data_IF_685092276161
#
_entry.id   IF_685092276161
#
_cell.length_a   1.000
_cell.length_b   1.000
_cell.length_c   1.000
_cell.angle_alpha   90.00
_cell.angle_beta   90.00
_cell.angle_gamma   90.00
#
_symmetry.space_group_name_H-M   'P 1'
#
loop_
_entity.id
_entity.type
_entity.pdbx_description
1 polymer ?
#
# COMPACT_ATOMS: atom_id res chain seq x y z
N UNK A 1 -6.12 3.55 -3.36
CA UNK A 1 -5.19 2.80 -3.75
C UNK A 1 -4.73 3.51 -4.90
N UNK A 2 -3.50 3.10 -4.91
CA UNK A 2 -2.16 4.39 -6.25
C UNK A 2 -0.92 3.16 -6.38
N UNK A 3 -1.32 2.64 -7.36
CA UNK A 3 -0.43 1.26 -7.69
C UNK A 3 0.14 1.26 -9.45
N UNK A 4 1.44 0.78 -9.45
CA UNK A 4 1.99 0.17 -10.73
C UNK A 4 1.94 -1.22 -10.38
N UNK A 5 1.20 -1.87 -11.38
CA UNK A 5 0.81 -3.33 -10.62
C UNK A 5 1.14 -4.00 -11.93
N UNK A 6 2.17 -5.23 -11.25
CA UNK A 6 3.42 -6.09 -12.67
C UNK A 6 2.08 -6.84 -12.99
N UNK A 7 1.59 -7.35 -14.13
CA UNK A 7 0.74 -8.11 -14.49
C UNK A 7 0.93 -10.05 -13.66
N UNK A 8 2.10 -9.97 -13.85
CA UNK A 8 2.21 -11.84 -13.44
C UNK A 8 1.99 -11.61 -11.27
N UNK A 9 2.02 -10.47 -10.85
CA UNK A 9 2.41 -10.26 -9.59
C UNK A 9 0.84 -9.80 -8.76
N UNK A 10 -0.03 -10.31 -8.86
CA UNK A 10 -1.34 -9.16 -8.07
C UNK A 10 -1.00 -9.38 -6.69
N UNK A 11 -1.99 -7.60 -6.41
CA UNK A 11 -1.59 -7.36 -5.11
C UNK A 11 -2.60 -7.75 -4.28
N UNK A 12 -2.31 -8.00 -3.16
CA UNK A 12 -3.37 -8.80 -1.96
C UNK A 12 -3.52 -7.74 -1.08
N UNK A 13 -4.51 -7.21 -0.70
CA UNK A 13 -4.92 -6.22 -0.23
C UNK A 13 -6.39 -6.69 1.47
N UNK A 14 -5.81 -6.46 2.48
CA UNK A 14 -7.04 -6.56 3.71
C UNK A 14 -7.55 -5.45 3.89
N UNK A 15 -8.90 -5.54 4.74
CA UNK A 15 -10.09 -4.83 4.97
C UNK A 15 -10.72 -5.51 6.26
N UNK A 16 -10.84 -4.69 7.21
CA UNK A 16 -10.79 -5.52 7.76
C UNK A 16 -12.44 -3.81 8.97
N UNK A 17 -13.36 -4.99 9.19
CA UNK A 17 -14.49 -4.56 9.35
C UNK A 17 -14.80 -4.84 10.96
N UNK A 18 -15.13 -3.73 11.51
CA UNK A 18 -15.41 -3.88 13.13
C UNK A 18 -17.11 -4.15 13.48
N UNK A 19 -16.96 -4.87 14.15
CA UNK A 19 -18.50 -5.59 15.00
C UNK A 19 -18.98 -6.08 15.92
N UNK A 20 -19.94 -5.96 16.51
CA UNK A 20 -20.47 -6.37 18.19
C UNK A 20 -20.31 -8.10 17.26
N UNK A 21 -20.03 -8.86 18.33
CA UNK A 21 -19.96 -10.20 18.79
C UNK A 21 -21.31 -10.88 18.19
N UNK A 22 -22.51 -9.96 18.47
CA UNK A 22 -23.71 -10.42 18.07
C UNK A 22 -23.77 -10.59 16.72
N UNK A 23 -23.00 -10.02 15.57
CA UNK A 23 -22.99 -9.88 14.02
C UNK A 23 -22.55 -11.16 13.76
N UNK A 24 -23.35 -11.72 13.37
CA UNK A 24 -22.70 -12.77 12.44
C UNK A 24 -22.85 -12.56 10.39
N UNK A 25 -21.68 -12.91 9.79
CA UNK A 25 -22.17 -12.51 8.39
C UNK A 25 -22.94 -13.16 7.65
N UNK A 26 -23.74 -12.67 6.69
CA UNK A 26 -24.52 -13.43 5.89
C UNK A 26 -24.13 -13.52 4.67
N UNK A 27 -23.69 -12.05 4.08
CA UNK A 27 -22.41 -12.25 2.74
C UNK A 27 -21.74 -10.83 2.70
N UNK A 28 -21.15 -11.40 1.58
CA UNK A 28 -19.96 -10.29 1.69
C UNK A 28 -19.67 -10.31 0.33
N UNK A 29 -19.61 -9.02 -0.96
CA UNK A 29 -19.59 -9.19 -2.17
C UNK A 29 -18.85 -8.14 -2.60
N UNK A 30 -18.41 -7.57 -3.83
CA UNK A 30 -17.79 -6.75 -4.46
C UNK A 30 -19.60 -5.89 -5.38
N UNK A 31 -19.77 -5.03 -4.80
CA UNK A 31 -21.06 -4.39 -5.98
C UNK A 31 -20.90 -4.01 -7.17
N UNK A 32 -20.02 -3.46 -7.29
CA UNK A 32 -19.23 -3.09 -9.02
C UNK A 32 -18.06 -4.52 -9.24
N UNK A 33 -18.24 -4.81 -10.01
CA UNK A 33 -17.05 -5.61 -10.82
C UNK A 33 -15.39 -4.96 -11.36
N UNK A 34 -15.28 -4.12 -10.52
CA UNK A 34 -14.67 -3.47 -10.50
C UNK A 34 -13.17 -4.34 -11.03
N UNK A 35 -12.67 -3.90 -12.57
CA UNK A 35 -12.13 -4.79 -13.56
C UNK A 35 -10.57 -5.41 -12.64
N UNK A 36 -10.52 -6.37 -12.35
CA UNK A 36 -9.72 -7.24 -11.23
C UNK A 36 -9.58 -7.15 -10.13
N UNK A 37 -10.51 -6.73 -9.43
CA UNK A 37 -10.58 -7.06 -7.78
C UNK A 37 -11.63 -8.25 -7.50
N UNK A 38 -10.81 -8.84 -6.93
CA UNK A 38 -11.95 -10.60 -6.25
C UNK A 38 -11.42 -10.36 -4.87
N UNK A 39 -12.76 -10.65 -3.89
CA UNK A 39 -12.83 -10.93 -2.60
C UNK A 39 -12.09 -12.96 -2.45
N UNK A 40 -11.04 -13.23 -2.15
CA UNK A 40 -10.09 -13.94 -1.88
C UNK A 40 -10.66 -14.89 -0.59
N UNK A 41 -10.64 -14.49 0.61
CA UNK A 41 -11.02 -15.04 1.71
C UNK A 41 -11.22 -13.99 2.74
N UNK A 42 -12.02 -14.46 3.73
CA UNK A 42 -12.05 -13.76 4.63
C UNK A 42 -12.56 -14.86 6.56
N UNK A 43 -12.16 -14.22 7.41
CA UNK A 43 -12.38 -14.58 8.69
C UNK A 43 -12.98 -13.38 9.74
N UNK A 44 -13.22 -14.29 10.91
CA UNK A 44 -13.50 -13.65 12.26
C UNK A 44 -12.90 -13.72 13.08
N UNK A 45 -12.23 -12.84 13.83
CA UNK A 45 -11.44 -12.36 14.73
C UNK A 45 -12.02 -12.10 16.16
N UNK A 46 -12.22 -12.94 17.08
CA UNK A 46 -12.82 -11.74 18.43
C UNK A 46 -11.67 -11.10 19.12
N UNK A 47 -12.51 -9.49 19.79
CA UNK A 47 -11.16 -8.53 19.92
C UNK A 47 -11.46 -8.67 21.33
N UNK A 48 -13.01 -9.00 22.27
CA UNK A 48 -13.20 -9.07 23.55
C UNK A 48 -13.78 -8.10 23.45
N UNK A 49 -13.97 -7.98 25.32
CA UNK A 49 -14.59 -6.98 25.83
C UNK A 49 -14.11 -5.51 26.11
N UNK A 50 -14.30 -4.64 24.58
CA UNK A 50 -13.35 -3.12 25.51
C UNK A 50 -14.40 -2.29 26.00
N UNK A 51 -15.26 -2.56 26.33
CA UNK A 51 -16.66 -1.65 26.74
C UNK A 51 -17.55 -1.72 27.56
N UNK A 52 -17.22 -1.74 29.02
CA UNK A 52 -18.59 -2.19 29.57
C UNK A 52 -19.54 -3.39 29.29
N UNK A 53 -18.87 -4.34 29.39
CA UNK A 53 -19.82 -5.72 28.78
C UNK A 53 -20.25 -5.80 26.94
N UNK A 54 -19.27 -5.22 26.08
CA UNK A 54 -20.05 -5.19 24.74
C UNK A 54 -18.52 -6.05 24.77
N UNK A 55 -18.53 -7.21 23.65
CA UNK A 55 -17.74 -7.93 23.05
C UNK A 55 -17.91 -7.25 21.63
N UNK A 56 -16.87 -7.26 21.30
CA UNK A 56 -16.01 -6.89 19.59
C UNK A 56 -15.73 -7.94 19.22
N UNK A 57 -15.57 -7.89 17.56
CA UNK A 57 -15.03 -9.10 16.72
C UNK A 57 -14.47 -7.60 15.14
N UNK A 58 -13.50 -8.50 14.65
CA UNK A 58 -13.18 -8.15 13.19
C UNK A 58 -13.74 -9.03 12.28
N UNK A 59 -14.23 -8.58 11.39
CA UNK A 59 -13.82 -9.53 10.10
C UNK A 59 -12.87 -9.26 9.30
N UNK A 60 -11.60 -9.78 8.99
CA UNK A 60 -10.69 -9.92 7.77
C UNK A 60 -11.09 -10.00 6.86
N UNK A 61 -11.30 -9.28 5.60
CA UNK A 61 -11.52 -9.57 4.21
C UNK A 61 -10.18 -9.74 3.60
N UNK A 62 -9.47 -10.25 2.95
CA UNK A 62 -8.45 -10.32 1.86
C UNK A 62 -8.34 -10.31 0.72
N UNK A 63 -8.29 -9.17 0.18
CA UNK A 63 -8.85 -9.43 -1.78
C UNK A 63 -7.64 -8.90 -2.59
N UNK A 64 -7.73 -9.88 -3.58
CA UNK A 64 -6.64 -10.20 -4.87
C UNK A 64 -7.16 -8.84 -5.89
N UNK A 65 -6.02 -8.24 -6.11
CA UNK A 65 -5.96 -7.22 -6.99
C UNK A 65 -4.86 -7.57 -8.05
N UNK A 66 -6.03 -8.05 -9.66
CA UNK A 66 -5.30 -8.55 -10.88
C UNK A 66 -5.68 -7.76 -12.11
N UNK A 67 -5.83 -6.21 -12.09
CA UNK A 67 -6.50 -5.52 -13.17
C UNK A 67 -5.54 -6.12 -14.82
N UNK A 68 -6.47 -6.43 -15.32
CA UNK A 68 -6.35 -6.29 -16.81
C UNK A 68 -5.66 -5.27 -17.54
N UNK A 69 -5.94 -4.31 -17.12
CA UNK A 69 -5.99 -2.72 -17.98
C UNK A 69 -5.57 -1.91 -16.77
N UNK A 70 -5.00 -0.68 -16.77
CA UNK A 70 -4.91 0.65 -16.12
C UNK A 70 -6.35 0.78 -15.92
N UNK A 71 -6.48 1.13 -14.41
CA UNK A 71 -7.25 1.70 -14.02
C UNK A 71 -7.61 3.10 -13.88
N UNK A 72 -8.55 4.07 -13.43
CA UNK A 72 -8.56 5.36 -13.26
C UNK A 72 -9.47 5.68 -12.08
N UNK A 73 -9.35 6.07 -11.25
CA UNK A 73 -10.30 6.53 -10.41
C UNK A 73 -11.53 5.63 -10.22
N UNK A 74 -11.36 4.19 -10.63
CA UNK A 74 -12.38 3.54 -9.96
C UNK A 74 -13.01 3.13 -8.80
N UNK A 75 -14.51 2.89 -8.22
CA UNK A 75 -14.84 2.61 -7.21
C UNK A 75 -14.73 1.79 -6.78
N UNK A 76 -14.16 1.27 -5.62
CA UNK A 76 -14.82 -0.09 -5.14
C UNK A 76 -16.05 0.02 -4.28
N UNK A 77 -16.70 -0.70 -4.40
CA UNK A 77 -18.30 -1.00 -2.96
C UNK A 77 -18.35 -2.15 -2.77
N UNK A 78 -18.22 -2.45 -1.49
CA UNK A 78 -18.26 -3.70 -0.73
C UNK A 78 -19.41 -3.68 0.20
N UNK A 79 -20.22 -4.60 -0.76
CA UNK A 79 -21.44 -4.90 0.48
C UNK A 79 -20.96 -6.12 1.58
N UNK A 80 -21.69 -5.81 2.36
CA UNK A 80 -21.47 -6.58 3.82
C UNK A 80 -22.72 -6.73 4.33
N UNK A 81 -23.44 -7.60 4.94
CA UNK A 81 -24.31 -8.25 5.25
C UNK A 81 -24.35 -9.08 6.49
N UNK A 82 -24.38 -8.88 7.57
CA UNK A 82 -24.73 -9.35 8.67
C UNK A 82 -26.18 -10.15 9.35
N UNK A 83 -26.50 -10.56 10.15
CA UNK A 83 -28.07 -10.69 10.61
C UNK A 83 -28.49 -9.63 11.36
N UNK A 84 -28.08 -8.63 11.54
CA UNK A 84 -28.33 -7.25 12.65
C UNK A 84 -28.11 -6.13 11.48
N UNK A 85 -27.01 -5.69 10.36
CA UNK A 85 -27.78 -4.48 9.43
C UNK A 85 -26.95 -5.13 8.09
N UNK A 86 -27.09 -4.24 7.21
CA UNK A 86 -26.27 -4.20 5.83
C UNK A 86 -25.75 -2.90 5.63
N UNK A 87 -24.76 -3.56 5.19
CA UNK A 87 -24.62 -1.96 4.66
C UNK A 87 -23.51 -1.84 3.37
N UNK A 88 -23.49 -0.91 2.80
CA UNK A 88 -22.39 -0.39 1.73
C UNK A 88 -21.26 -0.02 1.88
N UNK A 89 -20.07 -0.31 1.96
CA UNK A 89 -19.04 -0.26 2.84
C UNK A 89 -18.11 0.79 1.59
N UNK A 90 -18.22 1.68 1.69
CA UNK A 90 -17.09 2.63 0.71
C UNK A 90 -15.07 1.83 0.86
N UNK A 91 -15.04 1.12 -0.39
CA UNK A 91 -14.17 0.77 -0.09
C UNK A 91 -13.04 1.54 -0.44
N UNK A 92 -13.10 2.28 -1.14
CA UNK A 92 -12.17 3.64 -1.50
C UNK A 92 -12.17 3.73 -3.19
N UNK A 93 -11.29 4.09 -3.49
CA UNK A 93 -10.81 4.81 -5.11
C UNK A 93 -9.77 3.42 -5.70
N UNK A 94 -9.49 2.84 -7.01
CA UNK A 94 -8.23 2.76 -7.34
C UNK A 94 -8.16 3.20 -8.39
N UNK A 95 -6.72 3.74 -8.84
CA UNK A 95 -5.64 4.55 -10.15
C UNK A 95 -4.93 3.07 -10.04
N UNK A 96 -4.92 2.74 -11.18
CA UNK A 96 -3.44 1.85 -11.20
C UNK A 96 -2.87 2.11 -12.80
N UNK A 97 -1.31 1.55 -12.88
CA UNK A 97 -0.97 1.46 -14.54
C UNK A 97 -0.43 -0.06 -14.20
N UNK A 98 -1.12 -0.89 -14.85
CA UNK A 98 -0.71 -2.65 -15.45
C UNK A 98 0.91 -2.22 -16.25
N UNK A 99 2.00 -2.87 -15.99
CA UNK A 99 2.71 -3.18 -16.80
C UNK A 99 2.91 -4.12 -17.20
N UNK A 100 3.03 -4.89 -18.41
CA UNK A 100 3.42 -6.28 -18.72
C UNK A 100 4.33 -7.38 -17.82
N UNK A 101 5.57 -6.85 -17.42
CA UNK A 101 6.57 -7.21 -16.63
C UNK A 101 7.25 -6.32 -15.77
N UNK A 102 7.36 -6.45 -14.64
CA UNK A 102 8.69 -6.02 -13.40
C UNK A 102 9.93 -6.57 -14.01
N UNK A 103 11.06 -5.75 -13.89
CA UNK A 103 12.55 -6.64 -13.75
C UNK A 103 12.43 -6.48 -12.42
N UNK A 104 13.50 -7.20 -12.21
CA UNK A 104 14.07 -7.53 -10.83
C UNK A 104 15.72 -7.58 -10.62
N UNK A 105 16.24 -5.78 -11.18
CA UNK A 105 17.82 -5.67 -11.34
C UNK A 105 17.94 -5.37 -10.11
N UNK A 106 17.36 -4.88 -9.28
CA UNK A 106 17.32 -4.18 -7.17
C UNK A 106 16.98 -4.94 -7.00
N UNK A 107 16.90 -5.53 -6.12
CA UNK A 107 16.80 -6.17 -4.90
C UNK A 107 16.45 -5.47 -3.69
N UNK A 108 15.32 -5.83 -3.30
CA UNK A 108 14.79 -4.76 -2.09
C UNK A 108 15.19 -5.47 -0.49
N UNK A 109 16.44 -5.06 0.07
CA UNK A 109 16.70 -5.63 1.41
C UNK A 109 15.98 -5.24 2.55
N UNK A 110 16.05 -3.97 2.36
CA UNK A 110 15.15 -3.66 3.80
C UNK A 110 14.28 -2.20 3.01
N UNK A 111 13.06 -2.46 4.11
CA UNK A 111 12.00 -1.40 3.49
C UNK A 111 11.44 -0.99 5.05
N UNK A 112 11.00 0.36 5.52
CA UNK A 112 11.12 1.30 6.19
C UNK A 112 9.13 1.67 5.44
N UNK A 113 8.18 0.37 4.84
CA UNK A 113 7.22 1.63 4.74
C UNK A 113 6.17 0.88 5.38
N UNK A 114 5.47 1.58 6.59
CA UNK A 114 4.30 1.31 7.37
C UNK A 114 4.31 1.68 8.82
N UNK A 115 3.63 2.28 9.02
CA UNK A 115 3.15 3.34 10.10
C UNK A 115 1.85 4.03 10.47
N UNK A 116 1.47 3.55 11.34
CA UNK A 116 -0.28 4.35 11.72
C UNK A 116 -0.62 5.33 11.97
N UNK A 117 -1.51 6.07 11.61
CA UNK A 117 -2.32 7.50 12.42
C UNK A 117 -2.06 8.66 11.61
N UNK A 118 -2.80 9.61 11.03
CA UNK A 118 -3.01 10.29 10.47
C UNK A 118 -2.18 11.53 10.27
N UNK A 119 -1.63 11.69 11.86
CA UNK A 119 -0.75 13.10 11.79
C UNK A 119 1.00 12.47 12.13
N UNK A 120 1.09 10.97 11.74
CA UNK A 120 2.50 10.67 11.77
C UNK A 120 3.19 11.13 10.41
N UNK A 121 2.01 10.85 9.84
CA UNK A 121 2.51 10.63 8.21
C UNK A 121 3.23 11.78 7.17
N UNK A 122 2.43 13.15 7.32
CA UNK A 122 3.07 14.06 6.66
C UNK A 122 3.71 14.62 6.36
N UNK A 123 4.85 13.87 6.96
CA UNK A 123 6.38 14.68 6.93
C UNK A 123 7.56 13.40 7.24
N UNK A 124 7.26 12.07 7.35
CA UNK A 124 7.57 11.12 6.97
C UNK A 124 8.88 10.74 6.23
N UNK A 125 9.62 10.42 5.96
CA UNK A 125 10.58 9.64 5.11
C UNK A 125 10.49 8.58 5.03
N UNK A 126 10.05 8.12 3.69
CA UNK A 126 10.51 6.40 3.72
C UNK A 126 11.09 6.38 3.13
N UNK A 127 12.13 5.18 3.60
CA UNK A 127 13.35 4.64 3.25
C UNK A 127 13.07 2.97 2.68
N UNK A 128 14.21 2.92 1.77
CA UNK A 128 14.38 1.69 0.97
C UNK A 128 16.14 1.33 0.44
N UNK A 129 16.29 0.10 1.05
CA UNK A 129 17.59 -0.05 0.33
C UNK A 129 17.63 -1.02 -0.32
N UNK A 130 18.48 -1.08 -1.21
CA UNK A 130 17.85 -1.78 -2.75
C UNK A 130 19.48 -1.91 -3.14
N UNK A 131 19.85 -3.14 -3.41
CA UNK A 131 21.33 -4.44 -4.46
C UNK A 131 20.79 -4.23 -5.33
N UNK A 132 22.01 -3.68 -6.06
CA UNK A 132 22.14 -4.36 -7.80
C UNK A 132 22.50 -5.50 -7.63
N UNK A 133 21.91 -6.64 -7.97
CA UNK A 133 21.97 -8.07 -8.18
C UNK A 133 22.54 -8.61 -9.69
N UNK A 134 22.70 -7.42 -10.50
CA UNK A 134 23.09 -7.57 -12.03
C UNK A 134 24.76 -7.87 -12.28
N UNK A 135 24.82 -8.52 -12.96
CA UNK A 135 26.69 -7.97 -13.53
C UNK A 135 26.94 -6.77 -14.02
N UNK A 136 26.07 -5.89 -14.30
CA UNK A 136 26.25 -4.63 -14.97
C UNK A 136 25.86 -3.77 -14.21
N UNK A 137 26.15 -2.02 -14.28
CA UNK A 137 26.00 -0.84 -13.76
C UNK A 137 24.08 -0.60 -13.95
N UNK A 138 23.54 -0.79 -13.38
CA UNK A 138 21.94 -0.21 -13.05
C UNK A 138 21.84 1.22 -13.02
N UNK A 139 21.08 2.49 -13.89
CA UNK A 139 21.36 3.28 -13.52
C UNK A 139 20.02 3.66 -12.99
N UNK A 140 19.55 4.44 -11.76
CA UNK A 140 18.03 4.93 -11.35
C UNK A 140 17.80 5.96 -12.11
N UNK A 141 16.70 6.34 -13.16
CA UNK A 141 16.34 7.31 -13.75
C UNK A 141 15.08 7.84 -13.31
N UNK A 142 14.51 7.77 -11.54
CA UNK A 142 13.38 8.08 -11.10
C UNK A 142 12.56 7.20 -10.54
N UNK A 143 11.99 7.88 -10.19
CA UNK A 143 10.48 6.81 -9.45
C UNK A 143 8.84 7.07 -10.48
N UNK A 144 8.08 6.30 -10.84
CA UNK A 144 7.03 6.23 -11.66
C UNK A 144 5.89 5.87 -10.13
N UNK A 145 4.95 6.15 -10.49
CA UNK A 145 3.59 6.59 -10.19
C UNK A 145 2.42 6.36 -10.33
N UNK A 146 0.92 5.59 -10.07
CA UNK A 146 0.12 5.91 -10.29
C UNK A 146 -1.22 6.83 -9.47
N UNK A 147 -2.01 7.33 -10.18
CA UNK A 147 -2.78 8.52 -9.05
C UNK A 147 -2.20 9.32 -8.69
N UNK A 148 -3.02 10.12 -7.60
CA UNK A 148 -3.10 11.94 -7.92
C UNK A 148 -1.91 11.74 -5.96
N UNK A 149 -1.35 10.75 -5.70
CA UNK A 149 -0.83 10.97 -4.48
C UNK A 149 1.01 10.81 -5.00
N UNK A 150 1.87 11.82 -4.24
CA UNK A 150 2.74 11.64 -5.34
C UNK A 150 4.32 11.53 -4.61
N UNK A 151 5.35 10.97 -4.99
CA UNK A 151 6.27 10.90 -4.50
C UNK A 151 7.41 12.19 -4.96
N UNK A 152 7.76 13.05 -3.65
CA UNK A 152 8.40 14.26 -3.48
C UNK A 152 9.98 13.82 -2.96
N UNK A 153 10.49 14.68 -2.95
CA UNK A 153 11.39 14.79 -2.16
C UNK A 153 12.63 13.63 -2.27
N UNK A 154 13.32 13.38 -3.17
CA UNK A 154 14.25 12.17 -3.45
C UNK A 154 15.38 12.44 -2.95
N UNK A 155 15.95 11.61 -2.14
CA UNK A 155 17.12 11.39 -1.94
C UNK A 155 17.80 9.98 -1.70
N UNK A 156 19.26 10.28 -1.74
CA UNK A 156 19.80 8.70 -1.68
C UNK A 156 21.50 8.71 -1.02
N UNK A 157 21.56 7.93 -1.04
CA UNK A 157 22.89 7.52 -0.22
C UNK A 157 23.32 5.47 -0.92
N UNK A 158 24.73 5.92 -1.13
CA UNK A 158 25.87 4.90 -1.70
C UNK A 158 25.97 3.70 -0.76
N UNK A 159 25.13 3.72 0.57
CA UNK A 159 25.62 3.24 1.62
C UNK A 159 24.23 2.77 1.90
N UNK A 160 24.21 1.26 2.83
CA UNK A 160 23.20 1.38 3.90
C UNK A 160 22.75 2.13 5.12
N UNK A 161 21.70 2.53 5.56
CA UNK A 161 21.68 3.41 6.52
C UNK A 161 20.37 2.95 7.13
N UNK A 162 20.85 2.25 8.68
CA UNK A 162 19.75 1.71 9.43
C UNK A 162 19.22 2.87 9.86
N UNK A 163 18.96 4.23 9.52
CA UNK A 163 18.18 5.44 10.43
C UNK A 163 18.61 6.58 9.25
N UNK A 164 18.23 5.91 7.62
CA UNK A 164 18.01 7.21 7.02
C UNK A 164 17.59 8.92 7.60
N UNK A 165 18.64 10.14 7.34
CA UNK A 165 18.21 10.87 7.38
C UNK A 165 18.21 11.94 6.33
N UNK A 166 17.78 12.78 6.11
CA UNK A 166 18.70 13.80 4.58
C UNK A 166 19.77 14.45 4.91
N UNK A 167 20.37 14.74 6.16
CA UNK A 167 21.23 15.16 6.24
C UNK A 167 22.36 14.35 5.74
N UNK A 168 22.04 13.09 5.73
CA UNK A 168 23.60 12.25 5.38
C UNK A 168 23.21 11.98 3.71
N UNK A 169 22.54 12.22 2.55
CA UNK A 169 22.03 11.93 2.25
C UNK A 169 22.25 12.98 0.86
N UNK A 170 22.24 12.24 -0.25
CA UNK A 170 22.75 13.57 -1.57
C UNK A 170 20.88 13.75 -2.15
N UNK A 171 20.62 14.91 -2.57
CA UNK A 171 19.30 15.14 -3.38
C UNK A 171 19.32 14.12 -4.94
N UNK A 172 18.65 13.84 -4.72
CA UNK A 172 18.33 12.86 -6.00
C UNK A 172 18.38 13.78 -7.53
N UNK A 173 19.54 13.20 -8.39
CA UNK A 173 19.92 13.82 -9.70
C UNK A 173 19.85 12.63 -10.46
N UNK A 174 18.75 12.40 -11.79
CA UNK A 174 18.78 11.47 -12.39
C UNK A 174 20.16 11.55 -13.37
N UNK A 175 20.65 10.40 -14.09
CA UNK A 175 21.06 9.52 -13.46
C UNK A 175 21.24 9.04 -12.47
N UNK A 176 21.14 8.05 -11.38
CA UNK A 176 21.92 7.44 -10.12
C UNK A 176 22.40 6.23 -10.46
N UNK A 177 23.45 6.13 -10.38
CA UNK A 177 24.07 4.99 -10.68
C UNK A 177 24.53 3.77 -10.04
N UNK A 178 23.90 2.58 -10.20
CA UNK A 178 24.61 1.53 -8.87
C UNK A 178 25.16 0.50 -9.70
N UNK A 179 26.98 0.57 -8.94
CA UNK A 179 27.47 -1.14 -9.51
C UNK A 179 27.18 -2.49 -9.01
N UNK A 180 27.67 -3.25 -9.93
CA UNK A 180 27.50 -4.88 -9.04
C UNK A 180 27.71 -5.21 -7.89
N UNK A 181 26.56 -5.40 -7.43
CA UNK A 181 26.89 -6.03 -5.84
C UNK A 181 26.74 -4.72 -4.50
N UNK A 182 26.34 -3.97 -5.05
CA UNK A 182 26.52 -2.16 -4.61
C UNK A 182 24.99 -2.16 -4.36
N UNK A 183 25.07 -1.68 -2.71
CA UNK A 183 23.46 -0.91 -2.57
C UNK A 183 23.50 0.32 -2.82
N UNK A 184 22.53 1.00 -2.61
CA UNK A 184 21.70 2.11 -2.48
C UNK A 184 20.73 1.93 -1.72
N UNK A 185 20.57 2.91 -0.40
CA UNK A 185 19.74 3.43 0.42
C UNK A 185 18.63 4.65 -0.52
N UNK A 186 17.37 3.99 -1.48
CA UNK A 186 16.71 5.65 -1.54
C UNK A 186 15.71 6.35 0.03
N UNK A 187 15.72 7.50 0.24
CA UNK A 187 14.83 8.28 0.51
C UNK A 187 13.85 9.30 -0.37
N UNK A 188 12.92 8.96 0.11
CA UNK A 188 11.46 10.10 -0.33
C UNK A 188 10.44 10.32 0.72
N UNK A 189 9.74 10.91 0.03
CA UNK A 189 8.32 11.63 1.04
C UNK A 189 7.12 10.98 -0.09
N UNK A 190 6.01 10.79 0.54
CA UNK A 190 5.32 10.67 -0.14
C UNK A 190 3.98 11.82 0.23
N UNK A 191 3.44 12.60 -0.98
CA UNK A 191 2.73 13.66 -0.15
C UNK A 191 1.29 12.97 -0.50
N UNK A 192 0.56 13.16 0.48
CA UNK A 192 -0.86 12.31 0.47
C UNK A 192 -2.12 12.99 0.65
N UNK A 193 -3.34 13.10 -0.47
CA UNK A 193 -4.24 14.21 -0.15
C UNK A 193 -5.05 13.75 1.45
N UNK A 194 -5.59 14.90 1.45
CA UNK A 194 -6.70 14.62 2.94
C UNK A 194 -7.15 13.29 3.01
N UNK A 195 -8.06 13.14 1.90
CA UNK A 195 -8.74 11.99 1.80
C UNK A 195 -8.12 10.46 1.56
N UNK A 196 -7.00 10.44 1.24
CA UNK A 196 -6.42 9.25 1.07
C UNK A 196 -5.67 9.72 3.06
N UNK A 197 -5.30 10.37 3.34
CA UNK A 197 -4.96 10.04 4.98
C UNK A 197 -6.49 9.89 5.95
N UNK A 198 -7.44 10.37 5.40
CA UNK A 198 -8.78 9.76 6.03
C UNK A 198 -9.01 8.38 5.87
N UNK A 199 -9.26 7.85 4.93
CA UNK A 199 -9.11 6.03 4.64
C UNK A 199 -8.06 5.56 4.56
N UNK A 200 -7.10 5.94 4.35
CA UNK A 200 -6.32 5.19 4.62
C UNK A 200 -5.35 4.95 2.62
N UNK A 201 -4.01 4.48 2.33
CA UNK A 201 -4.01 4.16 0.84
C UNK A 201 -3.04 3.15 0.91
N UNK A 202 -3.12 2.69 0.18
CA UNK A 202 -1.90 1.44 -0.72
C UNK A 202 -1.01 2.24 -1.66
N UNK A 203 -0.12 2.38 -1.79
CA UNK A 203 0.55 3.53 -2.50
C UNK A 203 1.80 2.09 -3.19
N UNK A 204 1.52 1.56 -4.37
CA UNK A 204 2.91 1.02 -4.46
C UNK A 204 3.46 1.52 -5.96
N UNK A 205 4.73 2.41 -5.89
CA UNK A 205 5.30 3.02 -7.24
C UNK A 205 6.02 1.88 -8.02
N UNK A 206 6.66 2.10 -8.60
CA UNK A 206 8.01 1.69 -9.49
C UNK A 206 8.98 2.45 -9.72
N UNK A 207 10.44 1.72 -10.15
CA UNK A 207 11.99 2.37 -10.34
C UNK A 207 11.76 2.77 -11.71
N UNK A 208 12.11 4.16 -12.80
CA UNK A 208 13.04 3.59 -13.90
C UNK A 208 14.08 3.25 -13.86
N UNK A 209 14.57 2.25 -14.76
CA UNK A 209 15.58 1.71 -14.51
C UNK A 209 16.21 1.95 -15.97
N UNK A 210 17.44 1.59 -16.16
CA UNK A 210 18.24 1.58 -17.43
C UNK A 210 19.46 0.55 -16.79
N UNK A 211 19.65 0.10 -17.89
CA UNK A 211 20.79 -1.18 -18.07
C UNK A 211 21.70 -1.08 -19.62
N UNK A 212 22.42 -0.56 -19.90
CA UNK A 212 22.76 -0.28 -21.17
C UNK A 212 21.98 0.73 -21.96
N UNK A 213 21.59 0.05 -22.85
CA UNK A 213 20.72 0.04 -23.97
C UNK A 213 18.81 0.10 -23.29
N UNK A 214 18.93 -1.03 -22.13
CA UNK A 214 17.42 -1.24 -21.64
C UNK A 214 16.86 -0.47 -21.10
N UNK A 215 15.95 0.09 -20.68
CA UNK A 215 14.84 0.37 -19.78
C UNK A 215 13.70 -0.38 -19.60
N UNK A 216 13.48 -0.33 -18.10
CA UNK A 216 12.59 -1.13 -17.45
C UNK A 216 11.66 -0.34 -16.35
N UNK A 217 10.76 -0.75 -15.89
CA UNK A 217 10.18 -0.77 -14.64
C UNK A 217 10.07 -1.92 -14.00
N UNK A 218 10.69 -1.68 -12.99
CA UNK A 218 11.29 -1.90 -11.39
C UNK A 218 9.84 -1.79 -10.15
N UNK A 219 8.66 -2.52 -10.44
CA UNK A 219 7.89 -2.60 -9.25
C UNK A 219 8.46 -2.55 -7.79
N UNK A 220 8.04 -1.84 -7.06
CA UNK A 220 8.47 -1.64 -5.64
C UNK A 220 7.35 -2.34 -4.75
N UNK A 221 8.26 -2.79 -3.64
CA UNK A 221 6.98 -3.18 -2.35
C UNK A 221 5.79 -2.15 -2.15
N UNK A 222 4.41 -2.63 -1.44
CA UNK A 222 3.37 -1.29 -1.44
C UNK A 222 4.31 -0.39 -0.67
N UNK A 223 3.72 0.57 -0.13
CA UNK A 223 3.57 1.78 0.97
C UNK A 223 2.15 1.13 1.40
N UNK A 224 1.74 1.15 2.83
CA UNK A 224 0.36 0.97 3.41
C UNK A 224 0.58 2.17 4.50
N UNK A 225 -0.55 3.50 3.74
CA UNK A 225 -1.31 3.73 4.93
C UNK A 225 -2.58 3.54 5.82
N UNK A 226 -2.03 2.90 6.99
CA UNK A 226 -2.91 2.71 8.07
C UNK A 226 -3.73 3.50 8.87
N UNK A 227 -5.26 3.50 9.05
CA UNK A 227 -6.06 4.37 9.70
C UNK A 227 -6.14 3.65 11.27
N UNK A 228 -5.24 3.07 12.26
CA UNK A 228 -5.52 2.75 13.40
C UNK A 228 -6.64 3.50 14.11
N UNK A 229 -7.47 2.57 14.43
CA UNK A 229 -8.70 3.01 15.64
C UNK A 229 -8.07 1.94 16.61
N UNK A 230 -8.08 2.46 17.61
CA UNK A 230 -8.54 2.05 19.51
C UNK A 230 -9.83 2.29 19.84
N UNK A 231 -10.32 1.34 19.95
CA UNK A 231 -11.77 1.51 20.87
C UNK A 231 -11.22 2.12 22.42
N UNK A 232 -10.93 2.94 22.25
CA UNK A 232 -10.65 3.30 24.10
C UNK A 232 -11.43 5.01 23.57
N UNK A 233 -12.54 5.35 24.22
CA UNK A 233 -13.10 6.59 24.12
C UNK A 233 -14.24 6.72 23.34
N UNK A 234 -15.35 5.64 22.86
CA UNK A 234 -16.38 6.17 21.98
C UNK A 234 -17.19 5.08 21.90
N UNK A 235 -18.37 4.97 22.12
CA UNK A 235 -19.65 3.90 21.24
C UNK A 235 -18.83 3.82 19.72
N UNK A 236 -18.59 2.42 19.66
CA UNK A 236 -18.71 1.88 18.04
C UNK A 236 -19.71 1.81 17.47
N UNK A 237 -20.74 2.23 16.82
CA UNK A 237 -22.27 1.85 15.90
C UNK A 237 -21.35 0.68 15.34
N UNK A 238 -22.29 -0.87 15.39
CA UNK A 238 -22.46 -1.68 14.21
C UNK A 238 -21.96 -1.69 12.88
N UNK A 239 -20.85 -1.91 12.31
CA UNK A 239 -20.51 -1.85 11.27
C UNK A 239 -19.68 -0.20 10.47
N UNK A 240 -18.69 -0.35 11.70
CA UNK A 240 -17.79 0.66 11.76
C UNK A 240 -16.33 0.26 10.82
N UNK A 241 -15.72 0.80 9.25
CA UNK A 241 -15.00 0.17 8.62
C UNK A 241 -13.83 0.47 9.28
N UNK A 242 -12.67 -0.37 9.17
CA UNK A 242 -11.19 0.15 8.77
C UNK A 242 -10.69 -0.73 7.63
N UNK A 243 -9.76 0.10 6.64
CA UNK A 243 -8.90 -0.56 6.50
C UNK A 243 -7.99 -1.49 6.94
N UNK A 244 -7.03 -1.91 6.33
CA UNK A 244 -5.62 -2.08 7.02
C UNK A 244 -4.70 -3.40 6.47
N UNK A 245 -3.31 -3.27 5.57
CA UNK A 245 -2.65 -4.13 5.46
C UNK A 245 -2.49 -4.45 3.99
N UNK A 246 -1.61 -4.25 3.09
CA UNK A 246 -1.74 -4.87 1.84
C UNK A 246 -0.21 -5.27 1.69
N UNK A 247 -0.07 -6.24 0.73
CA UNK A 247 1.26 -7.60 0.54
C UNK A 247 1.63 -7.71 -0.94
#
# INVERSE_FOLDING_TARGET
MNAIVDRSHPLTFRYDVWTTDSASLTSARLLNQTGGVTLGSFWREPIGSKDKGRSYSVYHFVFNFKPSHSLYNQRLNFYVSTNLWQRILPYGTVTCRVVPHSATWLGVDTYTGGASGAMVWSNQWLAMTLTNNTNDPVSILGFEQAGDDWIGDIHYSRQALQAPRPNRTLAFQAPVMVQPGKEITLLYKLSVRPESIQHGLVFQPALRLQKGKERVLEVLPPVIFSVDFTPSQGKVPAGTERFISAS
#
